data_IF_468343091224
#
_entry.id   IF_468343091224
#
_cell.length_a   1.000
_cell.length_b   1.000
_cell.length_c   1.000
_cell.angle_alpha   90.00
_cell.angle_beta   90.00
_cell.angle_gamma   90.00
#
_symmetry.space_group_name_H-M   'P 1'
#
loop_
_entity.id
_entity.type
_entity.pdbx_description
1 polymer ?
#
# COMPACT_ATOMS: atom_id res chain seq x y z
N UNK A 1 -9.55 9.18 -6.54
CA UNK A 1 -8.83 7.94 -5.95
C UNK A 1 -9.74 6.83 -6.21
N UNK A 2 -9.45 6.01 -6.48
CA UNK A 2 -10.62 4.60 -6.87
C UNK A 2 -10.05 3.44 -5.40
N UNK A 3 -11.05 3.26 -5.26
CA UNK A 3 -10.86 1.93 -4.65
C UNK A 3 -10.59 0.69 -5.29
N UNK A 4 -9.55 -0.24 -4.78
CA UNK A 4 -9.32 -1.42 -6.01
C UNK A 4 -8.39 -2.79 -4.51
N UNK A 5 -8.47 -3.69 -5.08
CA UNK A 5 -8.28 -4.98 -4.50
C UNK A 5 -7.54 -5.10 -5.06
N UNK A 6 -6.29 -5.75 -4.36
CA UNK A 6 -4.60 -6.51 -5.25
C UNK A 6 -4.86 -7.94 -4.14
N UNK A 7 -5.11 -9.03 -5.06
CA UNK A 7 -5.22 -10.42 -4.58
C UNK A 7 -3.81 -10.85 -4.94
N UNK A 8 -3.23 -10.82 -3.78
CA UNK A 8 -1.60 -11.20 -3.71
C UNK A 8 -1.24 -12.40 -3.36
N UNK A 9 -0.13 -13.21 -3.66
CA UNK A 9 0.16 -14.77 -2.83
C UNK A 9 0.19 -14.74 -1.41
N UNK A 10 0.57 -13.46 -0.40
CA UNK A 10 0.34 -13.43 0.43
C UNK A 10 -1.15 -13.24 1.00
N UNK A 11 -1.97 -12.45 0.17
CA UNK A 11 -3.50 -11.78 0.52
C UNK A 11 -3.81 -10.98 0.18
N UNK A 12 -4.81 -10.64 0.50
CA UNK A 12 -5.68 -9.54 -0.11
C UNK A 12 -5.26 -8.17 0.43
N UNK A 13 -5.48 -7.18 -0.37
CA UNK A 13 -5.01 -5.89 0.12
C UNK A 13 -6.75 -5.02 -0.43
N UNK A 14 -6.61 -4.22 0.46
CA UNK A 14 -7.69 -2.91 0.49
C UNK A 14 -6.40 -2.04 -0.29
N UNK A 15 -6.80 -1.05 -0.93
CA UNK A 15 -6.05 -0.08 -1.20
C UNK A 15 -6.69 1.05 -2.47
N UNK A 16 -6.37 2.56 -2.60
CA UNK A 16 -7.16 3.62 -3.00
C UNK A 16 -5.67 3.99 -4.47
N UNK A 17 -6.23 3.92 -5.77
CA UNK A 17 -5.74 4.44 -6.68
C UNK A 17 -6.27 5.62 -7.46
N UNK A 18 -4.69 6.24 -8.19
CA UNK A 18 -5.69 7.60 -8.72
C UNK A 18 -5.64 7.15 -10.54
N UNK A 19 -5.15 6.42 -10.73
CA UNK A 19 -5.51 5.57 -12.45
C UNK A 19 -4.48 6.26 -13.30
N UNK A 20 -3.46 6.96 -12.73
CA UNK A 20 -2.31 7.22 -13.67
C UNK A 20 -1.26 6.73 -13.80
N UNK A 21 -1.64 5.50 -14.96
CA UNK A 21 -0.99 4.45 -14.95
C UNK A 21 0.61 4.64 -16.19
N UNK A 22 0.41 5.60 -16.62
CA UNK A 22 1.52 6.20 -16.73
C UNK A 22 2.92 7.02 -16.29
N UNK A 23 2.40 7.74 -14.87
CA UNK A 23 2.98 8.04 -13.82
C UNK A 23 3.99 7.01 -13.20
N UNK A 24 5.56 7.02 -12.93
CA UNK A 24 5.89 6.88 -11.86
C UNK A 24 5.53 6.04 -11.06
N UNK A 25 5.37 4.59 -10.69
CA UNK A 25 5.08 4.16 -9.36
C UNK A 25 5.62 4.85 -8.06
N UNK A 26 4.22 4.51 -7.41
CA UNK A 26 4.24 5.55 -6.09
C UNK A 26 3.84 4.61 -5.68
N UNK A 27 3.87 3.96 -4.19
CA UNK A 27 3.49 3.17 -3.04
C UNK A 27 3.28 3.91 -1.98
N UNK A 28 2.30 4.57 -1.55
CA UNK A 28 2.33 4.87 -0.32
C UNK A 28 1.53 4.47 0.95
N UNK A 29 2.03 4.52 1.95
CA UNK A 29 2.07 3.71 3.28
C UNK A 29 1.95 4.42 4.27
N UNK A 30 0.30 4.01 5.17
CA UNK A 30 -0.16 4.89 6.56
C UNK A 30 0.69 4.23 7.42
N UNK A 31 0.39 5.38 8.31
CA UNK A 31 1.27 4.89 9.85
C UNK A 31 -0.18 3.74 10.33
N UNK A 32 0.55 3.72 11.90
CA UNK A 32 -0.09 2.50 12.53
C UNK A 32 -1.52 3.00 13.25
N UNK A 33 -2.30 2.67 12.70
CA UNK A 33 -3.63 2.38 13.26
C UNK A 33 -4.52 3.72 12.30
N UNK A 34 -3.48 3.95 11.24
CA UNK A 34 -4.70 4.85 10.25
C UNK A 34 -4.89 3.60 8.75
N UNK A 35 -5.24 4.22 8.00
CA UNK A 35 -5.71 3.56 6.59
C UNK A 35 -5.15 4.27 5.33
N UNK A 36 -5.19 4.17 4.03
CA UNK A 36 -5.02 4.26 2.78
C UNK A 36 -5.49 5.29 2.61
N UNK A 37 -6.80 5.93 3.17
CA UNK A 37 -7.14 7.56 3.03
C UNK A 37 -6.71 8.63 3.73
N UNK A 38 -5.63 8.64 4.93
CA UNK A 38 -4.80 9.39 5.06
C UNK A 38 -4.15 10.26 3.72
N UNK A 39 -3.97 9.70 2.58
CA UNK A 39 -3.39 10.30 1.30
C UNK A 39 -3.78 11.12 0.98
N UNK A 40 -5.51 10.97 0.89
CA UNK A 40 -6.55 11.54 -0.16
C UNK A 40 -6.12 13.03 -0.29
N UNK A 41 -5.91 13.85 1.00
CA UNK A 41 -5.40 15.35 0.97
C UNK A 41 -4.53 15.72 0.06
N UNK A 42 -3.25 14.56 -0.33
CA UNK A 42 -2.15 14.88 -0.99
C UNK A 42 -2.21 14.40 -2.16
N UNK A 43 -3.00 13.99 -2.97
CA UNK A 43 -3.51 13.12 -3.85
C UNK A 43 -3.24 14.12 -5.25
N UNK A 44 -3.96 15.10 -5.26
CA UNK A 44 -3.83 16.26 -6.26
C UNK A 44 -2.40 16.82 -6.31
N UNK A 45 -1.59 16.73 -4.97
CA UNK A 45 -0.36 16.75 -5.43
C UNK A 45 0.84 15.73 -6.11
N UNK A 46 0.35 14.86 -6.05
CA UNK A 46 0.40 13.50 -6.56
C UNK A 46 0.10 12.62 -7.30
N UNK A 47 -0.79 13.77 -8.63
CA UNK A 47 -1.21 13.37 -9.66
C UNK A 47 -0.37 13.10 -10.92
N UNK A 48 1.04 13.43 -10.53
CA UNK A 48 1.75 12.67 -11.64
C UNK A 48 2.16 11.23 -11.67
N UNK A 49 2.04 10.57 -10.42
CA UNK A 49 2.45 9.54 -10.33
C UNK A 49 1.70 8.61 -10.33
N UNK A 50 1.90 7.34 -10.82
CA UNK A 50 0.87 6.28 -10.96
C UNK A 50 0.96 5.83 -9.26
N UNK A 51 0.15 6.13 -8.46
CA UNK A 51 -0.47 6.51 -6.93
C UNK A 51 -1.41 5.58 -6.58
N UNK A 52 -0.26 4.98 -5.86
CA UNK A 52 -1.44 3.40 -5.09
C UNK A 52 -1.26 3.90 -3.45
N UNK A 53 -2.05 4.21 -2.68
CA UNK A 53 -1.90 3.55 -1.58
C UNK A 53 -2.88 2.60 -0.76
N UNK A 54 -1.79 1.67 -0.36
CA UNK A 54 -2.22 0.45 0.64
C UNK A 54 -2.83 1.16 1.84
N UNK A 55 -3.96 0.10 2.04
CA UNK A 55 -4.46 -0.38 3.82
C UNK A 55 -3.22 -1.48 3.74
N UNK A 56 -2.44 -0.96 4.43
CA UNK A 56 -1.24 -2.16 5.54
C UNK A 56 -2.38 -3.39 6.28
N UNK A 57 -1.13 -4.83 5.92
CA UNK A 57 -1.53 -5.96 6.50
C UNK A 57 -2.32 -5.20 8.14
N UNK A 58 -3.30 -6.26 8.49
CA UNK A 58 -4.06 -5.22 9.58
C UNK A 58 -5.02 -4.41 9.82
N UNK A 59 -4.83 -3.67 8.66
CA UNK A 59 -5.48 -1.98 8.80
C UNK A 59 -6.50 -2.27 7.59
N UNK A 60 -7.86 -1.14 7.77
CA UNK A 60 -8.72 -1.04 6.60
C UNK A 60 -9.23 -2.18 6.14
N UNK A 61 -9.25 -2.29 4.87
CA UNK A 61 -9.79 -3.58 4.13
C UNK A 61 -8.82 -4.41 3.67
N UNK A 62 -7.63 -4.70 4.18
CA UNK A 62 -6.44 -5.45 3.86
C UNK A 62 -6.30 -6.73 4.94
N UNK A 63 -6.19 -7.86 4.90
CA UNK A 63 -6.26 -9.13 4.91
C UNK A 63 -5.08 -8.68 6.78
N UNK A 64 -6.00 -9.60 7.68
CA UNK A 64 -5.33 -10.07 8.65
C UNK A 64 -4.40 -11.12 9.05
N UNK A 65 -3.42 -10.56 9.60
CA UNK A 65 -2.80 -12.40 9.89
C UNK A 65 -3.40 -13.16 11.11
N UNK A 66 -3.27 -14.63 11.28
CA UNK A 66 -3.82 -15.14 12.02
C UNK A 66 -3.74 -14.74 13.45
N UNK A 67 -4.36 -14.86 14.56
CA UNK A 67 -4.41 -14.68 15.63
C UNK A 67 -2.67 -15.10 16.22
N UNK A 68 -2.47 -16.09 15.70
CA UNK A 68 -0.92 -16.54 16.43
C UNK A 68 0.24 -15.76 15.99
N UNK A 69 -0.10 -15.21 14.77
CA UNK A 69 0.78 -14.98 14.01
C UNK A 69 1.69 -13.34 14.01
N UNK A 70 2.68 -12.97 14.43
CA UNK A 70 3.39 -11.72 14.51
C UNK A 70 3.23 -10.70 13.45
N UNK A 71 2.76 -9.20 13.82
CA UNK A 71 2.99 -8.40 12.65
C UNK A 71 4.39 -8.07 12.86
N UNK A 72 5.20 -8.83 11.82
CA UNK A 72 7.01 -7.87 11.84
C UNK A 72 6.97 -7.19 10.83
N UNK A 73 8.29 -6.31 10.99
CA UNK A 73 8.70 -5.19 9.94
C UNK A 73 9.48 -6.25 8.58
N UNK A 74 9.89 -6.96 9.10
CA UNK A 74 10.28 -8.19 7.69
C UNK A 74 8.82 -9.13 6.89
N UNK A 75 7.94 -9.07 8.04
CA UNK A 75 7.04 -9.90 7.27
C UNK A 75 5.94 -8.90 6.12
N UNK A 76 6.00 -7.57 6.79
CA UNK A 76 5.45 -6.23 5.73
C UNK A 76 5.83 -5.84 4.94
N UNK A 77 7.55 -5.96 4.59
CA UNK A 77 7.94 -5.65 3.51
C UNK A 77 7.45 -6.99 2.60
N UNK A 78 7.84 -7.90 3.00
CA UNK A 78 7.10 -9.28 1.98
C UNK A 78 6.24 -9.03 1.45
N UNK A 79 4.96 -8.53 2.31
CA UNK A 79 3.81 -8.19 2.37
C UNK A 79 3.73 -7.24 0.96
N UNK A 80 4.53 -6.40 0.88
CA UNK A 80 4.20 -5.00 0.06
C UNK A 80 5.19 -5.20 -1.04
N UNK A 81 5.83 -6.18 -1.65
CA UNK A 81 6.83 -7.02 -2.58
C UNK A 81 5.45 -7.61 -3.16
N UNK A 82 4.72 -8.54 -2.37
CA UNK A 82 3.75 -9.70 -3.46
C UNK A 82 2.73 -8.30 -3.98
N UNK A 83 2.24 -7.06 -3.09
CA UNK A 83 1.54 -6.09 -3.93
C UNK A 83 2.23 -5.68 -4.86
N UNK A 84 3.27 -5.18 -4.86
CA UNK A 84 4.21 -4.43 -6.47
C UNK A 84 4.08 -5.84 -7.31
N UNK A 85 4.11 -6.47 -6.78
CA UNK A 85 4.40 -7.86 -7.76
C UNK A 85 3.13 -7.66 -8.67
N UNK A 86 1.78 -8.01 -8.02
CA UNK A 86 0.52 -7.93 -8.21
C UNK A 86 -0.05 -6.92 -9.27
N UNK A 87 0.82 -5.81 -8.62
CA UNK A 87 0.85 -4.56 -9.73
C UNK A 87 1.41 -4.40 -11.16
N UNK A 88 2.27 -5.11 -11.29
CA UNK A 88 3.39 -5.63 -12.13
C UNK A 88 4.29 -4.26 -11.95
N UNK A 89 4.73 -3.97 -11.14
CA UNK A 89 5.92 -2.99 -10.62
C UNK A 89 7.49 -3.99 -10.48
N UNK A 90 7.90 -3.47 -11.53
CA UNK A 90 9.44 -4.33 -11.12
C UNK A 90 10.03 -3.26 -10.40
N UNK A 91 10.23 -1.69 -10.95
CA UNK A 91 10.34 -0.42 -9.57
C UNK A 91 9.63 0.52 -9.61
N UNK A 92 9.85 1.15 -8.42
CA UNK A 92 9.03 2.08 -7.61
C UNK A 92 9.20 2.77 -6.46
N UNK A 93 8.97 4.24 -6.48
CA UNK A 93 9.08 4.77 -5.10
C UNK A 93 8.46 4.57 -4.38
N UNK A 94 8.52 4.73 -2.62
CA UNK A 94 7.62 5.19 -1.77
C UNK A 94 7.86 6.09 -0.98
N UNK A 95 6.10 6.16 -0.67
CA UNK A 95 6.21 7.27 0.15
C UNK A 95 5.66 6.62 1.79
N UNK A 96 6.30 6.53 2.67
CA UNK A 96 6.04 6.33 4.09
C UNK A 96 5.63 7.38 5.11
N UNK A 97 4.73 7.33 5.53
CA UNK A 97 4.44 8.53 6.71
C UNK A 97 4.00 7.31 8.36
N UNK A 98 5.03 7.88 9.51
CA UNK A 98 5.06 7.26 10.80
C UNK A 98 5.47 5.72 10.90
N UNK A 99 5.38 4.37 10.56
CA UNK A 99 5.59 2.91 10.64
C UNK A 99 6.01 2.85 9.39
N UNK A 100 4.42 3.28 8.23
CA UNK A 100 5.09 2.77 7.10
C UNK A 100 6.32 3.51 5.99
N UNK A 101 7.06 4.53 6.69
CA UNK A 101 8.41 5.18 6.66
C UNK A 101 9.23 4.40 7.16
N UNK A 102 9.31 3.23 8.19
CA UNK A 102 10.28 2.50 8.70
C UNK A 102 10.44 1.65 7.79
N UNK A 103 9.69 1.25 6.90
CA UNK A 103 9.91 0.04 5.58
C UNK A 103 10.98 0.87 4.87
#
# INVERSE_FOLDING_TARGET
MRDIVLNTARGRFGALRNDNTKGVPLLALHGWLDNAASFLPMAPMLAGYDLVALDMPGHGRSFHYPADAEYSLFSTILDLLAAADTLGWERFAVLGHSMGGAI
#
